data_IF_874666826290
#
_entry.id   IF_874666826290
#
_cell.length_a   1.000
_cell.length_b   1.000
_cell.length_c   1.000
_cell.angle_alpha   90.00
_cell.angle_beta   90.00
_cell.angle_gamma   90.00
#
_symmetry.space_group_name_H-M   'P 1'
#
loop_
_entity.id
_entity.type
_entity.pdbx_description
1 polymer ?
#
# COMPACT_ATOMS: atom_id res chain seq x y z
N UNK A 1 -7.49 0.37 -7.79
CA UNK A 1 -7.83 -0.72 -6.83
C UNK A 1 -6.95 -1.52 -6.70
N UNK A 2 -5.42 -1.45 -7.69
CA UNK A 2 -4.08 -2.01 -7.06
C UNK A 2 -2.97 -1.28 -7.03
N UNK A 3 -2.91 0.06 -7.66
CA UNK A 3 -2.28 1.14 -7.64
C UNK A 3 -1.72 1.84 -5.66
N UNK A 4 -3.07 2.01 -5.56
CA UNK A 4 -3.34 2.33 -3.93
C UNK A 4 -2.98 1.57 -2.64
N UNK A 5 -3.20 0.01 -3.28
CA UNK A 5 -2.66 -1.18 -2.28
C UNK A 5 -1.21 -0.74 -1.90
N UNK A 6 -0.37 -0.94 -3.48
CA UNK A 6 1.06 -1.00 -3.37
C UNK A 6 1.57 0.22 -2.81
N UNK A 7 0.95 1.44 -2.77
CA UNK A 7 1.13 2.74 -2.35
C UNK A 7 1.07 2.93 -0.49
N UNK A 8 0.11 1.90 -0.01
CA UNK A 8 -0.14 1.73 1.38
C UNK A 8 1.00 0.93 1.52
N UNK A 9 1.38 -0.29 0.97
CA UNK A 9 2.55 -1.49 0.96
C UNK A 9 3.44 -0.45 1.36
N UNK A 10 4.20 0.46 0.12
CA UNK A 10 5.64 1.16 -0.04
C UNK A 10 5.23 2.19 1.08
N UNK A 11 4.31 2.73 1.33
CA UNK A 11 4.09 4.07 2.70
C UNK A 11 4.78 2.81 4.11
N UNK A 12 4.59 1.60 4.10
CA UNK A 12 5.00 1.01 5.24
C UNK A 12 6.35 0.49 4.78
N UNK A 13 7.14 0.98 4.16
CA UNK A 13 8.32 0.30 3.87
C UNK A 13 8.61 -1.17 3.17
N UNK A 14 7.52 -1.58 2.63
CA UNK A 14 7.73 -3.17 2.18
C UNK A 14 8.11 -3.18 0.18
N UNK A 15 8.66 -3.58 0.40
CA UNK A 15 9.17 -3.40 -1.16
C UNK A 15 7.98 -4.04 -2.31
N UNK A 16 7.83 -3.35 -3.04
CA UNK A 16 7.48 -3.74 -3.80
C UNK A 16 7.26 -3.98 -5.60
N UNK A 17 8.80 -4.18 -5.72
CA UNK A 17 9.51 -3.97 -7.05
C UNK A 17 8.81 -3.35 -8.10
N UNK A 18 8.46 -3.51 -9.27
CA UNK A 18 8.12 -3.04 -10.31
C UNK A 18 6.29 -2.63 -10.23
N UNK A 19 5.86 -2.86 -9.00
CA UNK A 19 4.34 -2.53 -9.43
C UNK A 19 4.04 -1.55 -8.98
N UNK A 20 2.96 -1.16 -9.89
CA UNK A 20 2.11 0.04 -9.72
C UNK A 20 1.89 0.96 -8.71
N UNK A 21 2.24 1.74 -8.59
CA UNK A 21 2.48 3.03 -7.42
C UNK A 21 2.23 4.01 -7.54
N UNK A 22 1.69 4.58 -6.40
CA UNK A 22 2.03 6.18 -6.30
C UNK A 22 2.83 6.98 -5.22
N UNK A 23 4.04 6.98 -5.64
CA UNK A 23 4.97 7.06 -3.93
C UNK A 23 5.03 8.60 -3.82
N UNK A 24 4.62 10.02 -4.32
CA UNK A 24 4.35 10.90 -3.89
C UNK A 24 2.78 10.74 -3.04
N UNK A 25 2.15 9.81 -2.90
CA UNK A 25 0.77 9.41 -1.76
C UNK A 25 1.32 8.86 -0.99
N UNK A 26 2.70 8.86 -1.09
CA UNK A 26 3.06 7.22 0.33
C UNK A 26 2.90 8.33 2.23
N UNK A 27 3.34 9.55 2.29
CA UNK A 27 2.74 9.59 2.88
C UNK A 27 1.69 10.14 3.51
N UNK A 28 0.41 10.56 2.36
CA UNK A 28 -1.08 10.39 3.33
C UNK A 28 -1.11 9.03 3.44
N UNK A 29 -0.64 7.68 2.46
CA UNK A 29 -1.55 6.50 2.49
C UNK A 29 -1.24 6.19 4.48
N UNK A 30 0.28 6.83 4.63
CA UNK A 30 1.27 6.47 6.09
C UNK A 30 0.05 7.24 7.12
N UNK A 31 -0.32 8.33 6.95
CA UNK A 31 -1.20 9.16 7.99
C UNK A 31 -2.79 8.49 8.27
N UNK A 32 -3.30 8.06 6.77
CA UNK A 32 -4.24 7.04 7.04
C UNK A 32 -4.38 6.10 7.83
N UNK A 33 -3.65 5.07 7.57
CA UNK A 33 -3.10 3.75 8.17
C UNK A 33 -2.79 4.53 10.13
N UNK A 34 -2.45 5.42 10.24
CA UNK A 34 -2.05 6.04 11.70
C UNK A 34 -3.79 6.36 12.36
N UNK A 35 -4.19 7.17 11.46
CA UNK A 35 -6.08 7.42 11.68
C UNK A 35 -6.28 6.40 11.48
N UNK A 36 -6.62 5.43 11.18
CA UNK A 36 -7.21 4.09 11.22
C UNK A 36 -6.70 3.11 12.60
N UNK A 37 -5.39 3.26 12.74
CA UNK A 37 -5.62 2.18 13.71
C UNK A 37 -5.92 3.60 15.34
N UNK A 38 -5.89 4.64 15.52
CA UNK A 38 -6.27 5.59 16.49
C UNK A 38 -7.85 5.03 16.26
N UNK A 39 -8.70 4.93 15.33
CA UNK A 39 -10.15 4.87 15.16
C UNK A 39 -9.79 3.10 15.83
N UNK A 40 -9.22 2.54 15.77
CA UNK A 40 -9.69 1.11 15.85
C UNK A 40 -10.17 0.23 14.48
N UNK A 41 -9.77 0.95 13.80
CA UNK A 41 -10.73 0.57 12.15
C UNK A 41 -9.13 -1.16 11.75
N UNK A 42 -9.50 -1.57 11.37
CA UNK A 42 -8.00 -2.51 10.65
C UNK A 42 -9.09 -2.32 9.30
N UNK A 43 -7.19 -1.70 8.63
CA UNK A 43 -7.22 -1.61 6.78
C UNK A 43 -6.93 -2.56 6.34
N UNK A 44 -7.43 -3.56 5.69
CA UNK A 44 -7.34 -5.04 5.10
C UNK A 44 -6.29 -4.48 3.83
N UNK A 45 -4.76 -5.34 3.24
CA UNK A 45 -3.95 -5.26 2.58
C UNK A 45 -3.78 -6.38 2.16
N UNK A 46 -3.60 -6.60 1.10
CA UNK A 46 -3.30 -8.43 0.60
C UNK A 46 -1.92 -8.21 1.33
N UNK A 47 -1.64 -9.74 1.70
CA UNK A 47 -0.72 -10.48 1.98
C UNK A 47 -0.03 -11.31 0.95
N UNK A 48 -0.83 -11.28 -0.01
CA UNK A 48 -0.09 -12.04 -0.61
C UNK A 48 -0.33 -11.42 -2.36
N UNK A 49 0.31 -11.62 -3.28
CA UNK A 49 -0.32 -10.80 -4.55
C UNK A 49 0.51 -11.96 -5.95
N UNK A 50 -0.19 -11.83 -7.01
CA UNK A 50 0.43 -12.92 -7.94
C UNK A 50 1.02 -11.59 -8.81
N UNK A 51 2.21 -12.16 -9.40
CA UNK A 51 3.36 -11.22 -9.91
C UNK A 51 3.72 -12.07 -11.24
N UNK A 52 3.45 -10.91 -12.28
CA UNK A 52 3.79 -10.92 -13.41
C UNK A 52 5.02 -10.53 -14.11
N UNK A 53 6.02 -10.66 -15.24
CA UNK A 53 7.43 -10.38 -15.26
C UNK A 53 6.94 -9.26 -16.82
N UNK A 54 6.12 -9.95 -17.74
CA UNK A 54 5.50 -8.91 -18.33
C UNK A 54 4.32 -9.30 -18.74
N UNK A 55 3.05 -8.63 -19.76
CA UNK A 55 1.80 -8.87 -20.49
C UNK A 55 2.33 -10.14 -21.14
#
# INVERSE_FOLDING_TARGET
LAGMANTFLLSQGRAIGKSLAEPDFADQARAILAEAARRGVDVLLPTDVIAARSL
#
